data_IF_744958843210
#
_entry.id   IF_744958843210
#
_cell.length_a   1.000
_cell.length_b   1.000
_cell.length_c   1.000
_cell.angle_alpha   90.00
_cell.angle_beta   90.00
_cell.angle_gamma   90.00
#
_symmetry.space_group_name_H-M   'P 1'
#
loop_
_entity.id
_entity.type
_entity.pdbx_description
1 polymer ?
#
# COMPACT_ATOMS: atom_id res chain seq x y z
N UNK A 1 -5.49 21.57 6.39
CA UNK A 1 -5.95 21.55 7.69
C UNK A 1 -4.74 20.50 8.70
N UNK A 2 -4.22 20.49 9.53
CA UNK A 2 -3.59 19.63 10.18
C UNK A 2 -4.47 18.69 11.49
N UNK A 3 -4.91 17.96 11.65
CA UNK A 3 -5.91 17.03 12.63
C UNK A 3 -4.91 16.19 14.01
N UNK A 4 -5.27 17.22 14.73
CA UNK A 4 -4.30 17.18 16.21
C UNK A 4 -3.83 15.29 16.31
N UNK A 5 -5.29 14.90 16.25
CA UNK A 5 -5.12 13.22 16.39
C UNK A 5 -4.43 12.31 15.37
N UNK A 6 -4.02 13.11 14.33
CA UNK A 6 -3.72 12.00 13.28
C UNK A 6 -2.22 12.47 13.29
N UNK A 7 -1.22 11.34 12.72
CA UNK A 7 0.00 11.53 12.57
C UNK A 7 0.09 10.57 11.26
N UNK A 8 0.86 11.34 10.42
CA UNK A 8 1.61 11.26 9.01
C UNK A 8 2.95 10.66 9.46
N UNK A 9 2.77 9.04 9.00
CA UNK A 9 4.18 8.30 9.14
C UNK A 9 4.63 8.28 7.50
N UNK A 10 4.08 7.96 6.57
CA UNK A 10 4.96 7.99 5.29
C UNK A 10 3.76 8.47 4.56
N UNK A 11 4.63 9.53 3.34
CA UNK A 11 3.84 9.98 2.11
C UNK A 11 4.86 9.54 0.70
N UNK A 12 4.63 10.22 -0.40
CA UNK A 12 5.11 9.86 -1.44
C UNK A 12 4.93 10.90 -2.30
N UNK A 13 6.21 11.96 -2.63
CA UNK A 13 6.11 13.11 -3.76
C UNK A 13 5.63 13.22 -4.66
N UNK A 14 4.92 11.96 -5.15
CA UNK A 14 4.21 11.93 -6.06
C UNK A 14 2.66 11.47 -5.98
N UNK A 15 2.68 10.40 -4.91
CA UNK A 15 1.29 9.82 -4.73
C UNK A 15 0.36 10.28 -3.49
N UNK A 16 1.00 11.13 -2.84
CA UNK A 16 0.83 11.80 -2.02
C UNK A 16 0.62 10.74 -0.24
N UNK A 17 -0.08 10.95 0.76
CA UNK A 17 -0.61 10.43 2.05
C UNK A 17 -0.45 9.10 1.59
N UNK A 18 0.15 8.16 2.44
CA UNK A 18 0.40 6.68 1.98
C UNK A 18 0.12 6.00 3.57
N UNK A 19 0.63 6.30 4.55
CA UNK A 19 0.39 6.20 5.88
C UNK A 19 0.40 6.58 6.75
N UNK A 20 -1.31 6.80 7.84
CA UNK A 20 -1.74 7.79 9.08
C UNK A 20 -1.86 6.71 10.10
N UNK A 21 -1.31 7.37 11.09
CA UNK A 21 -1.66 7.24 12.08
C UNK A 21 -3.05 7.50 13.59
N UNK A 22 -3.71 7.26 14.06
CA UNK A 22 -4.73 7.90 15.15
C UNK A 22 -3.85 7.59 16.17
N UNK A 23 -4.56 8.12 17.40
CA UNK A 23 -4.40 8.30 18.69
C UNK A 23 -4.28 6.67 19.07
N UNK A 24 -2.46 6.90 19.99
CA UNK A 24 -2.36 5.52 20.34
C UNK A 24 -2.10 4.12 19.60
N UNK A 25 -2.13 4.71 18.25
CA UNK A 25 -2.45 3.32 17.24
C UNK A 25 -3.49 2.48 17.14
N UNK A 26 -4.63 2.97 17.47
CA UNK A 26 -5.78 2.28 17.69
C UNK A 26 -6.63 2.41 16.16
N UNK A 27 -5.56 3.16 15.48
CA UNK A 27 -6.46 3.55 13.94
C UNK A 27 -5.37 3.43 13.57
N UNK A 28 -4.99 2.75 12.25
CA UNK A 28 -4.32 2.57 11.42
C UNK A 28 -4.56 2.84 9.84
N UNK A 29 -4.39 4.19 8.65
CA UNK A 29 -5.19 4.47 7.79
C UNK A 29 -3.61 4.09 6.66
N UNK A 30 -4.10 3.03 5.52
CA UNK A 30 -3.34 2.45 4.69
C UNK A 30 -4.02 2.98 3.44
N UNK A 31 -3.39 4.12 2.41
CA UNK A 31 -4.27 4.70 1.27
C UNK A 31 -3.47 4.26 0.43
N UNK A 32 -2.41 3.05 0.18
CA UNK A 32 -2.01 2.89 -1.32
C UNK A 32 -2.27 1.15 -0.72
N UNK A 33 -1.61 0.42 -1.76
CA UNK A 33 -1.82 -1.23 -1.81
C UNK A 33 -0.36 -1.55 -1.47
N UNK A 34 -0.25 -1.54 -0.48
CA UNK A 34 1.11 -2.67 -0.04
C UNK A 34 0.88 -3.98 0.26
N UNK A 35 -0.33 -4.19 0.16
CA UNK A 35 -1.12 -5.79 0.27
C UNK A 35 -1.02 -6.38 -1.33
N UNK A 36 -1.11 -5.63 -2.12
CA UNK A 36 -0.78 -6.38 -3.48
C UNK A 36 -0.01 -7.05 -4.17
N UNK A 37 -0.44 -8.58 -4.59
CA UNK A 37 0.74 -9.34 -5.40
C UNK A 37 1.43 -8.55 -6.53
N UNK A 38 2.11 -9.69 -6.92
CA UNK A 38 3.14 -9.41 -8.42
C UNK A 38 1.91 -8.77 -9.02
N UNK A 39 0.98 -9.36 -9.84
CA UNK A 39 0.69 -9.56 -11.15
C UNK A 39 -0.90 -7.88 -10.97
N UNK A 40 -1.17 -7.98 -9.80
CA UNK A 40 -2.33 -7.12 -9.49
C UNK A 40 -2.68 -6.11 -10.23
N UNK A 41 -1.46 -4.77 -10.18
CA UNK A 41 -1.96 -3.65 -11.13
C UNK A 41 -1.90 -4.34 -12.86
N UNK A 42 -1.05 -5.18 -13.53
CA UNK A 42 -1.10 -5.80 -14.50
C UNK A 42 -2.63 -6.24 -14.78
N UNK A 43 -3.22 -6.74 -13.94
CA UNK A 43 -4.78 -7.28 -14.02
C UNK A 43 -5.89 -6.38 -14.23
N UNK A 44 -5.52 -5.12 -13.22
CA UNK A 44 -6.34 -4.07 -13.66
C UNK A 44 -6.02 -3.31 -14.89
N UNK A 45 -4.92 -2.53 -15.30
CA UNK A 45 -4.74 -2.49 -16.64
C UNK A 45 -5.28 -3.47 -17.83
N UNK A 46 -5.03 -4.31 -17.67
CA UNK A 46 -5.48 -5.54 -18.76
C UNK A 46 -6.86 -5.43 -19.10
N UNK A 47 -7.57 -5.28 -17.87
CA UNK A 47 -9.17 -5.33 -17.51
C UNK A 47 -9.95 -3.88 -17.56
N UNK A 48 -9.12 -3.04 -17.66
CA UNK A 48 -9.65 -1.62 -17.81
C UNK A 48 -9.57 -1.28 -19.49
N UNK A 49 -8.28 -1.51 -19.71
CA UNK A 49 -8.18 -1.86 -21.75
C UNK A 49 -8.89 -2.34 -22.08
N UNK A 50 -9.24 -3.79 -21.94
CA UNK A 50 -10.33 -4.52 -22.40
C UNK A 50 -11.93 -4.04 -22.50
N UNK A 51 -11.87 -3.20 -21.38
CA UNK A 51 -13.31 -2.65 -21.80
C UNK A 51 -12.96 -1.34 -22.16
N UNK A 52 -12.01 -0.81 -23.16
CA UNK A 52 -11.79 0.51 -23.91
C UNK A 52 -11.95 1.48 -23.31
N UNK A 53 -11.58 2.12 -21.68
CA UNK A 53 -11.00 2.55 -21.54
C UNK A 53 -10.00 3.31 -21.56
N UNK A 54 -9.66 4.79 -21.92
CA UNK A 54 -8.66 5.02 -21.73
C UNK A 54 -7.79 5.44 -20.51
N UNK A 55 -6.59 4.51 -20.51
CA UNK A 55 -6.14 4.15 -18.71
C UNK A 55 -4.37 4.47 -19.18
N UNK A 56 -3.10 4.83 -18.56
CA UNK A 56 -2.09 4.56 -18.97
C UNK A 56 -1.67 3.72 -18.04
N UNK A 57 -0.55 3.30 -18.48
CA UNK A 57 0.25 2.20 -18.06
C UNK A 57 0.74 2.35 -16.45
N UNK A 58 0.68 1.68 -15.58
CA UNK A 58 1.45 1.66 -13.98
C UNK A 58 2.34 2.14 -13.64
N UNK A 59 2.35 3.10 -13.48
CA UNK A 59 3.71 4.04 -13.49
C UNK A 59 4.75 2.79 -12.57
N UNK A 60 6.13 2.93 -12.90
CA UNK A 60 7.48 2.52 -12.07
C UNK A 60 6.53 0.84 -11.89
N UNK A 61 6.03 0.30 -12.90
CA UNK A 61 5.81 -0.90 -12.57
C UNK A 61 6.20 -2.18 -13.62
N UNK A 62 6.29 -1.65 -14.66
CA UNK A 62 6.74 -2.49 -16.14
C UNK A 62 7.97 -2.35 -16.43
N UNK A 63 9.09 -2.72 -16.52
CA UNK A 63 10.31 -2.41 -17.88
C UNK A 63 9.80 -1.50 -18.39
N UNK A 64 10.62 -0.51 -18.96
CA UNK A 64 10.18 0.38 -19.84
C UNK A 64 8.68 1.05 -20.28
N UNK A 65 8.41 0.71 -19.26
CA UNK A 65 6.51 1.00 -19.08
C UNK A 65 6.14 -0.33 -20.68
N UNK A 66 7.02 -1.28 -20.60
CA UNK A 66 6.02 -1.99 -21.95
C UNK A 66 5.13 -3.14 -21.03
N UNK A 67 3.35 -3.15 -21.41
CA UNK A 67 2.54 -4.33 -20.76
C UNK A 67 3.35 -5.70 -20.87
N UNK A 68 3.96 -6.15 -21.64
CA UNK A 68 4.43 -7.59 -22.19
C UNK A 68 5.18 -7.91 -21.33
N UNK A 69 6.39 -6.55 -20.17
CA UNK A 69 7.43 -7.43 -19.76
C UNK A 69 6.87 -7.83 -17.99
N UNK A 70 7.31 -8.80 -17.39
CA UNK A 70 7.08 -8.99 -16.51
C UNK A 70 7.11 -7.76 -15.14
N UNK A 71 6.36 -7.86 -14.23
CA UNK A 71 6.03 -6.78 -13.40
C UNK A 71 7.37 -6.50 -12.28
N UNK A 72 7.75 -5.18 -11.71
CA UNK A 72 8.90 -5.29 -11.20
C UNK A 72 8.68 -4.78 -10.07
N UNK A 73 8.64 -6.01 -8.70
CA UNK A 73 8.32 -5.81 -7.34
C UNK A 73 8.90 -5.26 -6.60
N UNK A 74 9.01 -3.79 -6.12
CA UNK A 74 9.77 -2.69 -5.43
C UNK A 74 9.06 -2.65 -4.11
N UNK A 75 7.70 -3.22 -3.92
CA UNK A 75 6.85 -2.73 -2.82
C UNK A 75 6.76 -4.04 -1.52
N UNK A 76 6.76 -5.19 -1.41
CA UNK A 76 6.60 -6.20 -0.88
C UNK A 76 7.42 -6.51 0.36
N UNK A 77 8.81 -5.61 0.18
CA UNK A 77 9.70 -5.62 1.86
C UNK A 77 8.71 -4.77 2.78
N UNK A 78 8.36 -3.87 2.11
CA UNK A 78 7.63 -3.21 3.61
C UNK A 78 5.59 -3.62 3.30
N UNK A 79 5.98 -4.29 2.47
CA UNK A 79 4.25 -4.78 2.93
C UNK A 79 4.37 -5.63 3.84
N UNK A 80 5.31 -6.52 3.78
CA UNK A 80 5.18 -7.71 4.93
C UNK A 80 5.32 -6.84 6.41
N UNK A 81 6.87 -5.79 6.25
CA UNK A 81 6.94 -5.37 7.29
C UNK A 81 5.88 -4.31 7.95
N UNK A 82 4.74 -3.56 7.41
CA UNK A 82 3.89 -3.16 7.56
C UNK A 82 2.77 -4.01 8.28
N UNK A 83 2.59 -5.16 7.63
CA UNK A 83 1.47 -6.26 8.57
C UNK A 83 2.28 -6.71 9.64
N UNK A 84 3.29 -6.50 9.86
CA UNK A 84 4.07 -7.50 10.81
C UNK A 84 4.40 -6.94 12.27
N UNK A 85 4.46 -5.14 11.77
CA UNK A 85 4.79 -4.60 12.73
C UNK A 85 3.48 -4.39 13.22
N UNK A 86 2.31 -3.92 12.57
CA UNK A 86 0.96 -3.83 13.16
C UNK A 86 0.29 -4.85 13.65
N UNK A 87 0.57 -6.17 13.77
CA UNK A 87 0.42 -7.18 14.82
C UNK A 87 1.13 -7.51 15.82
N UNK A 88 2.14 -7.33 15.93
CA UNK A 88 3.22 -7.79 16.67
C UNK A 88 3.39 -6.52 18.02
N UNK A 89 2.92 -5.08 17.31
CA UNK A 89 2.97 -4.16 18.55
C UNK A 89 2.08 -3.66 18.78
N UNK A 90 0.86 -3.14 17.65
CA UNK A 90 -0.35 -2.60 17.79
C UNK A 90 -1.40 -3.54 18.18
N UNK A 91 -1.46 -5.07 17.58
CA UNK A 91 -2.55 -5.60 18.05
C UNK A 91 -2.07 -6.54 19.51
N UNK A 92 -1.05 -7.11 18.87
CA UNK A 92 -1.02 -8.77 20.41
C UNK A 92 -0.47 -7.52 21.79
N UNK A 93 0.53 -6.94 21.52
CA UNK A 93 0.92 -6.17 22.60
C UNK A 93 -0.02 -5.13 23.57
N UNK A 94 -0.94 -4.80 22.95
CA UNK A 94 -2.19 -3.99 23.69
C UNK A 94 -3.38 -4.83 23.83
N UNK A 95 -3.68 -6.65 24.20
CA UNK A 95 -4.44 -7.04 23.97
C UNK A 95 -3.83 -7.74 25.38
N UNK A 96 -4.53 -8.36 26.28
CA UNK A 96 -4.02 -8.97 27.82
C UNK A 96 -4.31 -10.42 27.24
N UNK A 97 -3.25 -10.88 27.25
CA UNK A 97 -3.04 -12.75 26.87
C UNK A 97 -3.26 -13.60 28.26
N UNK A 98 -4.56 -14.26 28.68
CA UNK A 98 -5.15 -14.66 29.13
C UNK A 98 -5.04 -16.35 28.82
N UNK A 99 -4.11 -16.55 29.88
CA UNK A 99 -3.80 -18.26 29.82
C UNK A 99 -4.93 -19.31 30.38
#
# INVERSE_FOLDING_TARGET
REVKELTLLANSEEAGVHLVIGPEGRQVFALGHSEYSCETLKQEYERDRQKGLNIDVPKNYFKHNNPNEKPLVRWRSHGNLLFSNWLNYYVYQETPYVL
#
